data_IF_900712018821
#
_entry.id   IF_900712018821
#
_cell.length_a   1.000
_cell.length_b   1.000
_cell.length_c   1.000
_cell.angle_alpha   90.00
_cell.angle_beta   90.00
_cell.angle_gamma   90.00
#
_symmetry.space_group_name_H-M   'P 1'
#
loop_
_entity.id
_entity.type
_entity.pdbx_description
1 polymer ?
#
# COMPACT_ATOMS: atom_id res chain seq x y z
N UNK A 1 0.18 -26.57 16.85
CA UNK A 1 -0.31 -26.69 15.53
C UNK A 1 -0.62 -25.52 14.72
N UNK A 2 -0.70 -24.59 15.78
CA UNK A 2 -1.05 -23.12 15.32
C UNK A 2 -0.37 -22.07 14.88
N UNK A 3 0.73 -22.04 15.95
CA UNK A 3 1.83 -21.68 16.15
C UNK A 3 2.91 -21.98 14.83
N UNK A 4 3.04 -23.20 14.72
CA UNK A 4 3.65 -23.96 13.73
C UNK A 4 3.53 -23.54 12.19
N UNK A 5 2.19 -24.28 12.07
CA UNK A 5 1.55 -23.10 10.88
C UNK A 5 1.83 -21.68 10.65
N UNK A 6 1.55 -20.75 11.72
CA UNK A 6 2.35 -19.46 11.62
C UNK A 6 3.98 -19.37 11.37
N UNK A 7 4.96 -20.34 12.14
CA UNK A 7 6.02 -20.51 12.29
C UNK A 7 6.26 -20.53 10.46
N UNK A 8 5.91 -21.22 9.44
CA UNK A 8 6.15 -22.44 8.44
C UNK A 8 5.60 -21.22 7.13
N UNK A 9 4.37 -20.35 7.82
CA UNK A 9 4.11 -19.46 6.35
C UNK A 9 5.26 -18.15 6.57
N UNK A 10 5.49 -18.20 7.91
CA UNK A 10 6.64 -16.94 8.02
C UNK A 10 8.20 -16.97 7.25
N UNK A 11 8.23 -18.69 7.06
CA UNK A 11 9.70 -19.12 6.54
C UNK A 11 9.16 -19.07 4.67
N UNK A 12 8.39 -19.62 4.37
CA UNK A 12 8.17 -19.39 2.91
C UNK A 12 7.87 -17.89 2.57
N UNK A 13 7.87 -17.39 3.18
CA UNK A 13 7.93 -15.70 2.50
C UNK A 13 9.17 -15.38 2.72
N UNK A 14 10.14 -15.91 3.12
CA UNK A 14 11.26 -15.40 3.03
C UNK A 14 12.31 -15.95 1.56
N UNK A 15 11.53 -16.10 0.54
CA UNK A 15 12.07 -16.23 -0.82
C UNK A 15 12.54 -15.52 -1.84
N UNK A 16 12.17 -14.13 -1.36
CA UNK A 16 12.27 -12.68 -1.93
C UNK A 16 13.03 -11.46 -1.23
N UNK A 17 13.33 -11.42 -0.40
CA UNK A 17 14.13 -10.51 0.32
C UNK A 17 15.55 -10.68 0.54
N UNK A 18 16.06 -9.50 -0.08
CA UNK A 18 17.63 -9.26 0.02
C UNK A 18 18.09 -9.49 1.46
N UNK A 19 18.88 -10.67 1.44
CA UNK A 19 19.12 -11.11 2.36
C UNK A 19 20.35 -10.34 3.30
N UNK A 20 20.04 -9.64 4.26
CA UNK A 20 20.49 -8.60 5.82
C UNK A 20 21.03 -9.70 6.35
N UNK A 21 22.72 -9.18 6.33
CA UNK A 21 23.53 -9.95 7.28
C UNK A 21 23.11 -9.51 8.70
N UNK A 22 22.63 -8.61 9.01
CA UNK A 22 22.31 -7.89 10.72
C UNK A 22 21.02 -7.90 10.84
N UNK A 23 19.99 -8.39 9.44
CA UNK A 23 18.35 -8.83 10.22
C UNK A 23 18.44 -6.85 9.83
N UNK A 24 18.53 -5.99 9.86
CA UNK A 24 18.01 -4.82 9.21
C UNK A 24 18.00 -4.94 7.99
N UNK A 25 16.45 -3.71 7.54
CA UNK A 25 16.11 -3.25 6.51
C UNK A 25 15.92 -2.00 6.11
N UNK A 26 16.34 -1.42 5.31
CA UNK A 26 15.78 -0.12 4.92
C UNK A 26 14.88 -0.01 4.13
N UNK A 27 14.23 -0.86 3.02
CA UNK A 27 12.87 -0.65 2.88
C UNK A 27 11.94 -1.50 3.61
N UNK A 28 10.72 -1.25 4.13
CA UNK A 28 9.69 -2.02 4.61
C UNK A 28 8.30 -1.61 4.05
N UNK A 29 8.12 -2.57 3.06
CA UNK A 29 6.74 -2.72 2.41
C UNK A 29 5.60 -3.11 3.60
N UNK A 30 4.62 -2.47 3.81
CA UNK A 30 3.71 -3.04 4.43
C UNK A 30 2.42 -3.18 3.32
N UNK A 31 1.65 -4.28 2.86
CA UNK A 31 0.27 -4.48 2.59
C UNK A 31 -0.65 -4.51 3.33
N UNK A 32 -2.39 -3.87 3.10
CA UNK A 32 -2.93 -4.91 3.25
C UNK A 32 -3.30 -6.07 3.87
N UNK A 33 -4.84 -7.17 3.70
CA UNK A 33 -4.79 -8.16 3.92
C UNK A 33 -4.62 -8.85 2.44
N UNK A 34 -4.01 -10.21 2.18
CA UNK A 34 -3.75 -10.47 1.06
C UNK A 34 -2.63 -11.23 0.87
N UNK A 35 -2.48 -11.91 -0.23
CA UNK A 35 -1.02 -12.93 -0.49
C UNK A 35 -0.61 -11.70 -1.54
N UNK A 36 0.87 -11.81 -1.36
CA UNK A 36 1.59 -11.14 -2.52
C UNK A 36 1.20 -11.39 -3.37
N UNK A 37 1.15 -12.74 -4.34
CA UNK A 37 0.83 -13.39 -5.14
C UNK A 37 -0.83 -13.04 -5.58
N UNK A 38 -1.24 -12.29 -5.45
CA UNK A 38 -2.69 -12.25 -5.99
C UNK A 38 -2.79 -12.08 -7.44
N UNK A 39 -1.83 -11.82 -8.11
CA UNK A 39 -1.82 -10.91 -9.36
C UNK A 39 -2.20 -9.54 -9.53
N UNK A 40 -1.83 -8.97 -8.68
CA UNK A 40 -3.06 -7.36 -8.66
C UNK A 40 -1.84 -6.61 -7.94
N UNK A 41 -2.38 -5.76 -7.13
CA UNK A 41 -1.86 -4.23 -6.74
C UNK A 41 -0.90 -4.41 -5.83
N UNK A 42 -0.52 -5.33 -5.09
CA UNK A 42 0.23 -5.84 -3.70
C UNK A 42 1.47 -6.24 -4.68
N UNK A 43 1.10 -7.45 -5.42
CA UNK A 43 2.11 -7.98 -6.50
C UNK A 43 3.11 -6.84 -6.79
N UNK A 44 2.73 -6.14 -7.90
CA UNK A 44 3.04 -5.55 -9.05
C UNK A 44 3.77 -4.08 -7.98
N UNK A 45 3.60 -3.92 -7.09
CA UNK A 45 4.31 -2.78 -5.90
C UNK A 45 4.83 -3.96 -5.36
N UNK A 46 5.40 -4.78 -4.74
CA UNK A 46 6.15 -5.62 -4.51
C UNK A 46 7.44 -5.90 -5.25
N UNK A 47 6.92 -6.28 -6.77
CA UNK A 47 8.28 -6.43 -7.92
C UNK A 47 8.79 -5.31 -7.55
N UNK A 48 8.03 -3.67 -8.37
CA UNK A 48 8.67 -2.67 -8.29
C UNK A 48 9.91 -2.64 -7.43
N UNK A 49 9.86 -2.67 -5.88
CA UNK A 49 10.52 -2.24 -5.04
C UNK A 49 11.80 -3.02 -5.15
N UNK A 50 11.55 -4.52 -5.26
CA UNK A 50 11.99 -5.60 -5.54
C UNK A 50 13.01 -4.77 -6.26
N UNK A 51 13.18 -5.18 -7.63
CA UNK A 51 13.44 -4.38 -8.69
C UNK A 51 14.37 -3.23 -9.05
N UNK A 52 13.56 -2.11 -7.94
CA UNK A 52 14.53 -0.82 -7.92
C UNK A 52 15.44 -1.49 -6.40
N UNK A 53 15.79 -2.10 -5.64
CA UNK A 53 16.25 -2.47 -4.17
C UNK A 53 17.31 -3.21 -4.60
N UNK A 54 17.18 -4.17 -5.54
CA UNK A 54 18.24 -4.97 -5.86
C UNK A 54 19.23 -4.43 -7.10
N UNK A 55 18.77 -3.26 -7.74
CA UNK A 55 19.60 -2.56 -8.93
C UNK A 55 20.17 -1.51 -7.90
N UNK A 56 20.05 -1.38 -6.87
CA UNK A 56 20.46 -0.46 -5.87
C UNK A 56 21.57 -0.62 -4.50
N UNK A 57 21.37 -2.08 -4.58
CA UNK A 57 22.19 -2.88 -3.24
C UNK A 57 21.50 -2.13 -1.74
N UNK A 58 19.70 -1.71 -1.83
CA UNK A 58 19.42 -1.99 -1.17
C UNK A 58 18.39 -3.12 -0.39
N UNK A 59 18.96 -3.15 1.04
CA UNK A 59 17.94 -4.01 1.80
C UNK A 59 16.33 -4.12 2.35
N UNK A 60 15.46 -4.45 1.60
CA UNK A 60 14.11 -4.76 1.45
C UNK A 60 13.88 -5.95 2.67
N UNK A 61 12.15 -5.71 3.13
CA UNK A 61 11.18 -6.71 3.59
C UNK A 61 10.06 -6.50 3.33
N UNK A 62 8.95 -7.30 3.25
CA UNK A 62 7.56 -7.27 3.31
C UNK A 62 7.13 -7.49 5.07
N UNK A 63 6.40 -6.83 5.45
CA UNK A 63 5.42 -6.71 6.33
C UNK A 63 3.83 -6.79 6.62
N UNK A 64 3.39 -7.68 6.86
CA UNK A 64 1.80 -7.91 6.69
C UNK A 64 1.48 -8.47 8.29
N UNK A 65 0.55 -6.97 8.56
CA UNK A 65 -0.08 -7.49 9.69
C UNK A 65 -0.92 -8.55 9.80
N UNK A 66 -0.95 -8.29 11.26
CA UNK A 66 -1.69 -10.01 11.82
C UNK A 66 -3.09 -9.88 11.50
N UNK A 67 -3.98 -9.11 10.86
CA UNK A 67 -5.40 -8.65 11.14
C UNK A 67 -5.96 -7.20 10.19
N UNK A 68 -6.76 -7.58 9.78
CA UNK A 68 -7.36 -6.32 9.06
C UNK A 68 -7.87 -5.31 10.19
N UNK A 69 -6.73 -4.85 11.55
CA UNK A 69 -7.09 -3.42 12.15
C UNK A 69 -6.60 -2.63 11.76
N UNK A 70 -6.57 -1.71 12.36
CA UNK A 70 -5.61 -0.54 12.15
C UNK A 70 -4.42 -0.62 13.25
N UNK A 71 -4.82 -1.22 14.25
CA UNK A 71 -3.90 -1.19 15.26
C UNK A 71 -2.56 -2.62 14.99
N UNK A 72 -3.03 -3.62 14.27
CA UNK A 72 -2.36 -4.70 13.39
C UNK A 72 -1.46 -4.06 12.02
N UNK A 73 -1.78 -2.73 11.58
CA UNK A 73 -1.41 -2.06 10.53
C UNK A 73 0.03 -1.34 11.02
N UNK A 74 -0.54 -0.75 12.59
CA UNK A 74 0.20 0.35 13.29
C UNK A 74 1.39 -0.65 13.89
N UNK A 75 1.69 -1.80 14.20
CA UNK A 75 2.27 -2.95 14.96
C UNK A 75 3.22 -3.23 13.81
N UNK A 76 2.47 -3.26 12.42
CA UNK A 76 3.43 -3.63 11.38
C UNK A 76 4.73 -2.59 10.98
N UNK A 77 4.07 -1.29 10.88
CA UNK A 77 4.76 -0.13 10.52
C UNK A 77 5.91 0.04 11.75
N UNK A 78 5.84 -0.49 13.15
CA UNK A 78 6.49 -0.09 13.91
C UNK A 78 7.49 -1.39 14.15
N UNK A 79 7.25 -2.78 13.46
CA UNK A 79 8.11 -3.61 12.97
C UNK A 79 9.00 -3.04 12.09
N UNK A 80 8.91 -3.11 11.41
CA UNK A 80 9.66 -2.15 9.78
C UNK A 80 10.77 -1.29 10.48
N UNK A 81 10.22 -0.21 11.84
CA UNK A 81 10.74 0.95 11.84
C UNK A 81 11.81 0.00 12.92
N UNK A 82 11.44 -0.44 13.36
CA UNK A 82 12.56 -1.50 14.40
C UNK A 82 13.62 -1.95 14.03
N UNK A 83 13.32 -2.63 12.47
CA UNK A 83 13.98 -3.43 11.74
C UNK A 83 14.99 -2.25 11.23
N UNK A 84 14.97 -1.58 11.18
CA UNK A 84 15.77 0.02 10.64
C UNK A 84 15.54 0.55 9.57
N UNK A 85 14.06 0.29 8.78
CA UNK A 85 13.68 1.14 8.05
C UNK A 85 13.78 2.05 7.76
N UNK A 86 14.41 2.60 6.72
CA UNK A 86 14.39 4.46 6.32
C UNK A 86 13.16 4.99 5.37
N UNK A 87 12.41 3.99 4.74
CA UNK A 87 11.61 4.20 4.16
C UNK A 87 10.77 3.04 4.39
N UNK A 88 9.51 3.38 4.63
CA UNK A 88 8.30 2.52 4.65
C UNK A 88 7.33 2.64 3.56
N UNK A 89 6.94 1.96 3.37
CA UNK A 89 6.19 2.12 1.96
C UNK A 89 4.41 1.29 2.00
N UNK A 90 3.66 1.98 2.14
CA UNK A 90 2.60 1.33 2.35
C UNK A 90 0.72 1.73 1.39
N UNK A 91 -0.05 0.76 1.06
CA UNK A 91 -0.43 1.03 -0.46
C UNK A 91 -1.93 1.15 0.52
N UNK A 92 -3.28 2.00 -0.36
CA UNK A 92 -4.62 2.21 -0.02
C UNK A 92 -4.87 2.63 0.76
N UNK A 93 -5.90 3.10 0.99
CA UNK A 93 -6.97 3.63 2.45
C UNK A 93 -6.89 3.37 3.64
N UNK A 94 -7.03 1.86 3.57
CA UNK A 94 -6.77 1.24 5.09
C UNK A 94 -5.64 1.89 5.95
N UNK A 95 -4.11 1.91 4.96
CA UNK A 95 -3.33 2.92 5.62
C UNK A 95 -3.82 4.78 5.85
N UNK A 96 -4.55 5.03 5.56
CA UNK A 96 -4.73 6.57 5.64
C UNK A 96 -4.34 7.27 7.12
N UNK A 97 -5.25 6.69 8.71
CA UNK A 97 -4.86 6.75 9.77
C UNK A 97 -3.83 6.44 9.97
N UNK A 98 -3.47 4.94 9.62
CA UNK A 98 -2.20 4.30 9.99
C UNK A 98 -1.04 5.75 9.60
N UNK A 99 -0.66 6.30 8.59
CA UNK A 99 0.31 6.81 8.48
C UNK A 99 0.01 8.64 9.14
N UNK A 100 -0.77 8.66 8.97
CA UNK A 100 -1.24 10.06 9.37
C UNK A 100 -1.01 9.97 11.07
N UNK A 101 -1.30 8.88 11.73
CA UNK A 101 -0.15 9.05 13.25
C UNK A 101 0.93 8.85 13.07
N UNK A 102 1.62 7.61 12.24
CA UNK A 102 3.09 7.04 12.47
C UNK A 102 4.01 8.38 11.57
N UNK A 103 3.55 8.89 10.78
CA UNK A 103 4.20 10.32 9.82
C UNK A 103 4.72 11.22 11.64
N UNK A 104 3.95 11.53 12.55
CA UNK A 104 4.72 12.23 13.57
C UNK A 104 5.43 11.14 14.56
N UNK A 105 5.07 9.87 14.55
CA UNK A 105 5.77 9.31 15.93
C UNK A 105 7.22 9.03 14.88
N UNK A 106 7.53 8.83 13.81
CA UNK A 106 8.61 8.54 13.09
C UNK A 106 9.10 9.46 12.23
N UNK A 107 9.31 10.72 12.29
CA UNK A 107 9.84 12.28 11.63
C UNK A 107 11.38 11.83 10.81
N UNK A 108 11.96 10.75 11.24
CA UNK A 108 12.84 10.59 10.05
C UNK A 108 12.42 9.31 9.58
N UNK A 109 11.85 8.57 9.30
CA UNK A 109 11.13 7.57 8.64
C UNK A 109 10.47 8.26 7.41
N UNK A 110 11.40 8.18 5.90
CA UNK A 110 10.35 8.68 4.62
C UNK A 110 8.82 7.55 4.50
N UNK A 111 7.87 8.05 4.32
CA UNK A 111 6.72 7.62 3.94
C UNK A 111 5.99 7.63 2.70
N UNK A 112 5.73 6.58 1.85
CA UNK A 112 5.19 6.37 0.72
C UNK A 112 4.08 5.80 0.88
N UNK A 113 3.26 6.58 0.33
CA UNK A 113 1.60 6.12 0.05
C UNK A 113 1.37 5.91 -1.36
N UNK A 114 0.80 4.60 -1.82
CA UNK A 114 0.65 4.47 -3.23
C UNK A 114 -1.42 4.43 -2.97
N UNK A 115 -2.01 5.32 -3.66
CA UNK A 115 -3.11 5.59 -3.99
C UNK A 115 -4.06 6.16 -2.55
N UNK A 116 -3.46 6.53 -1.80
CA UNK A 116 -3.97 7.25 -0.70
C UNK A 116 -3.17 7.98 -0.46
N UNK A 117 -3.82 9.12 0.69
CA UNK A 117 -3.27 10.21 1.60
C UNK A 117 -3.70 9.98 3.08
N UNK A 118 -2.45 10.33 3.68
CA UNK A 118 -2.77 10.47 5.18
C UNK A 118 -3.49 10.99 5.97
N UNK A 119 -4.99 11.07 6.44
CA UNK A 119 -5.96 11.45 6.70
C UNK A 119 -6.54 10.85 8.26
N UNK A 120 -6.67 11.59 9.06
CA UNK A 120 -8.25 11.05 10.30
C UNK A 120 -9.33 11.30 9.51
N UNK A 121 -9.78 9.65 10.39
CA UNK A 121 -11.79 10.24 10.22
C UNK A 121 -12.37 11.91 10.19
N UNK A 122 -13.40 11.70 9.30
CA UNK A 122 -13.90 12.96 9.21
C UNK A 122 -13.22 14.17 8.67
N UNK A 123 -11.55 14.44 8.76
CA UNK A 123 -10.64 14.96 8.40
C UNK A 123 -9.98 15.36 6.74
N UNK A 124 -9.63 16.83 6.60
CA UNK A 124 -8.76 16.65 5.69
C UNK A 124 -7.47 16.11 5.78
N UNK A 125 -6.88 15.93 4.26
CA UNK A 125 -5.90 14.79 4.24
C UNK A 125 -4.64 15.71 5.10
N UNK A 126 -3.88 15.95 5.70
CA UNK A 126 -2.64 16.01 6.40
C UNK A 126 -0.75 15.75 6.07
N UNK A 127 -0.15 16.13 5.14
CA UNK A 127 0.62 15.55 4.87
C UNK A 127 2.26 16.52 5.58
N UNK A 128 2.91 15.65 6.57
CA UNK A 128 4.12 15.93 7.03
C UNK A 128 4.96 15.88 6.20
N UNK A 129 6.05 16.47 6.16
CA UNK A 129 7.43 16.49 5.26
C UNK A 129 8.08 15.31 4.71
N UNK A 130 8.05 14.80 5.67
CA UNK A 130 8.23 12.86 5.59
C UNK A 130 7.36 12.42 4.62
N UNK A 131 6.18 12.73 4.06
CA UNK A 131 4.97 12.19 3.16
C UNK A 131 4.92 12.01 2.23
N UNK A 132 5.16 11.12 1.16
CA UNK A 132 4.95 11.34 -0.10
C UNK A 132 3.80 10.36 -0.89
N UNK A 133 3.18 10.95 -1.28
CA UNK A 133 1.67 9.80 -2.11
C UNK A 133 1.92 9.92 -3.77
N UNK A 134 1.39 8.96 -3.74
CA UNK A 134 1.29 8.67 -5.14
C UNK A 134 -0.33 8.14 -5.73
N UNK A 135 -0.99 9.01 -6.51
CA UNK A 135 -2.11 8.73 -6.47
C UNK A 135 -2.89 8.66 -8.16
N UNK A 136 -3.37 8.24 -9.02
CA UNK A 136 -4.26 7.94 -9.44
C UNK A 136 -4.97 9.17 -10.42
N UNK A 137 -5.49 9.33 -11.69
CA UNK A 137 -6.07 9.87 -12.30
C UNK A 137 -7.64 9.01 -12.84
N UNK A 138 -8.51 8.17 -11.66
CA UNK A 138 -9.28 7.92 -11.72
C UNK A 138 -10.83 7.94 -12.77
N UNK A 139 -10.86 9.32 -12.46
CA UNK A 139 -11.41 9.99 -13.35
C UNK A 139 -11.36 9.76 -14.97
N UNK A 140 -9.87 10.02 -15.39
CA UNK A 140 -9.16 10.01 -16.75
C UNK A 140 -10.05 8.72 -17.64
N UNK A 141 -9.37 7.67 -16.49
CA UNK A 141 -9.84 6.14 -17.33
C UNK A 141 -11.71 5.66 -17.08
N UNK A 142 -12.24 6.36 -15.84
CA UNK A 142 -13.65 6.73 -16.23
C UNK A 142 -14.03 7.10 -17.52
N UNK A 143 -13.74 8.45 -17.48
CA UNK A 143 -14.42 9.30 -18.66
C UNK A 143 -13.92 8.48 -20.23
N UNK A 144 -12.56 7.95 -20.31
CA UNK A 144 -11.98 6.77 -21.59
C UNK A 144 -13.25 5.70 -21.73
N UNK A 145 -13.79 5.50 -20.33
CA UNK A 145 -14.74 3.64 -20.56
C UNK A 145 -15.76 4.47 -20.98
N UNK A 146 -16.46 5.49 -20.56
CA UNK A 146 -17.92 5.91 -21.00
C UNK A 146 -17.86 6.43 -22.58
N UNK A 147 -16.45 6.89 -22.70
CA UNK A 147 -16.51 7.97 -24.11
C UNK A 147 -16.40 6.31 -25.07
N UNK A 148 -15.61 5.59 -24.65
CA UNK A 148 -15.82 4.40 -25.43
C UNK A 148 -17.06 3.79 -25.45
N UNK A 149 -17.63 3.79 -24.52
CA UNK A 149 -18.90 3.04 -24.86
C UNK A 149 -20.27 3.46 -25.41
N UNK A 150 -20.01 5.05 -25.35
CA UNK A 150 -20.73 5.72 -26.31
C UNK A 150 -20.39 5.70 -27.90
N UNK A 151 -19.03 5.78 -28.28
CA UNK A 151 -18.94 5.32 -29.26
C UNK A 151 -19.15 4.12 -29.87
N UNK A 152 -19.17 3.21 -29.35
CA UNK A 152 -19.77 1.66 -29.41
C UNK A 152 -21.44 1.88 -29.43
N UNK A 153 -22.42 3.15 -29.24
CA UNK A 153 -23.65 3.43 -29.53
C UNK A 153 -24.17 2.77 -27.98
N UNK A 154 -23.89 2.78 -27.26
CA UNK A 154 -24.23 2.41 -26.02
C UNK A 154 -25.45 4.04 -25.61
N UNK A 155 -26.27 4.00 -25.14
CA UNK A 155 -26.88 5.50 -24.88
C UNK A 155 -27.34 5.45 -23.47
N UNK A 156 -27.71 3.98 -22.61
CA UNK A 156 -27.65 3.74 -21.38
C UNK A 156 -26.68 3.11 -20.95
N UNK A 157 -25.93 3.82 -19.60
CA UNK A 157 -25.07 2.95 -19.07
C UNK A 157 -24.53 2.90 -17.46
N UNK A 158 -24.69 1.62 -17.16
CA UNK A 158 -24.59 1.17 -15.58
C UNK A 158 -23.32 1.69 -15.41
N UNK A 159 -23.16 1.92 -13.79
CA UNK A 159 -21.41 2.04 -12.98
C UNK A 159 -21.95 0.63 -11.92
N UNK A 160 -20.94 -0.32 -11.47
CA UNK A 160 -20.62 -1.07 -10.39
C UNK A 160 -19.75 -0.90 -9.85
N UNK A 161 -19.39 -0.61 -8.48
CA UNK A 161 -18.34 0.14 -7.86
C UNK A 161 -17.85 -1.20 -6.75
N UNK A 162 -17.49 -1.78 -6.57
CA UNK A 162 -16.90 -2.89 -5.64
C UNK A 162 -16.91 -2.12 -4.20
N UNK A 163 -16.57 -0.89 -3.42
CA UNK A 163 -16.40 -0.44 -2.78
C UNK A 163 -16.71 0.99 -2.70
N UNK A 164 -17.52 2.05 -1.72
CA UNK A 164 -17.25 3.26 -1.73
C UNK A 164 -16.28 3.92 -1.02
N UNK A 165 -15.38 4.05 -1.78
CA UNK A 165 -13.21 4.90 -1.55
C UNK A 165 -13.67 5.58 -2.42
N UNK A 166 -12.51 6.55 -2.14
CA UNK A 166 -12.20 7.21 -3.05
C UNK A 166 -12.01 7.28 -4.80
N UNK A 167 -11.18 6.26 -5.25
CA UNK A 167 -10.57 6.20 -5.92
C UNK A 167 -12.10 5.59 -7.01
N UNK A 168 -12.80 4.80 -6.31
CA UNK A 168 -14.02 4.47 -7.17
C UNK A 168 -15.16 5.38 -7.42
N UNK A 169 -15.13 6.51 -6.23
CA UNK A 169 -16.20 7.77 -6.54
C UNK A 169 -15.89 8.26 -7.65
N UNK A 170 -13.85 8.56 -7.81
CA UNK A 170 -13.44 9.19 -8.97
C UNK A 170 -13.71 8.24 -10.35
N UNK A 171 -13.58 7.53 -9.92
CA UNK A 171 -13.87 6.92 -11.28
C UNK A 171 -15.13 7.11 -11.74
N UNK A 172 -16.34 7.16 -11.25
CA UNK A 172 -17.71 7.45 -11.54
C UNK A 172 -18.03 9.20 -11.70
N UNK A 173 -17.41 9.89 -10.79
CA UNK A 173 -17.53 11.48 -11.49
C UNK A 173 -16.70 12.03 -12.24
N UNK A 174 -17.20 12.24 -13.38
CA UNK A 174 -16.92 13.09 -14.22
C UNK A 174 -17.66 14.68 -13.71
N UNK A 175 -16.98 15.78 -12.74
CA UNK A 175 -16.71 17.37 -13.05
C UNK A 175 -16.71 18.19 -14.25
#
# INVERSE_FOLDING_TARGET
>A
VKEEKNRQQAEENSADESISKDGTYEIAFISGEGELDDSGFHESSWEGIAEYADENRITYSYYRPANDTRQAREEAVRTGAKKGAKIIISQGYPFEEVIAHMQNEYPKIQFLMLDAKPRKSGQKAELASNVHCILFREEEAGYLAGYAAVCEGYTRLGFLGGKEIAPVQRYVKMD
#
